data_IF_249819848615
#
_entry.id   IF_249819848615
#
_cell.length_a   1.000
_cell.length_b   1.000
_cell.length_c   1.000
_cell.angle_alpha   90.00
_cell.angle_beta   90.00
_cell.angle_gamma   90.00
#
_symmetry.space_group_name_H-M   'P 1'
#
loop_
_entity.id
_entity.type
_entity.pdbx_description
1 polymer ?
#
# COMPACT_ATOMS: atom_id res chain seq x y z
N UNK A 1 11.65 62.48 -3.74
CA UNK A 1 11.07 61.52 -3.43
C UNK A 1 10.10 60.42 -4.11
N UNK A 2 10.52 59.40 -4.09
CA UNK A 2 11.32 58.59 -2.87
C UNK A 2 12.13 57.02 -3.97
N UNK A 3 13.14 57.19 -3.96
CA UNK A 3 13.67 56.15 -4.02
C UNK A 3 13.21 54.47 -3.11
N UNK A 4 12.10 54.63 -2.83
CA UNK A 4 11.43 53.52 -2.20
C UNK A 4 10.96 52.27 -2.97
N UNK A 5 12.22 51.49 -2.49
CA UNK A 5 11.66 50.19 -2.60
C UNK A 5 11.46 48.85 -3.58
N UNK A 6 12.47 49.68 -5.02
CA UNK A 6 13.03 48.36 -6.22
C UNK A 6 13.88 47.18 -5.29
N UNK A 7 14.17 47.50 -3.99
CA UNK A 7 15.13 46.65 -3.63
C UNK A 7 14.20 45.89 -2.53
N UNK A 8 12.84 46.11 -2.15
CA UNK A 8 12.34 45.76 -0.88
C UNK A 8 11.19 44.64 -1.38
N UNK A 9 11.04 44.03 -2.58
CA UNK A 9 10.41 42.51 -3.23
C UNK A 9 11.45 41.26 -3.49
N UNK A 10 12.60 41.46 -2.67
CA UNK A 10 13.86 40.87 -2.13
C UNK A 10 13.89 40.07 -0.49
N UNK A 11 12.67 40.35 -0.30
CA UNK A 11 12.64 39.95 1.52
C UNK A 11 11.02 38.83 1.47
N UNK A 12 10.23 38.85 0.29
CA UNK A 12 9.55 37.33 0.36
C UNK A 12 10.26 36.06 0.94
N UNK A 13 10.32 35.73 2.21
CA UNK A 13 11.50 34.83 2.98
C UNK A 13 10.90 33.68 2.08
N UNK A 14 11.53 33.12 1.39
CA UNK A 14 12.39 31.68 1.77
C UNK A 14 11.48 30.70 2.98
N UNK A 15 10.35 30.30 2.85
CA UNK A 15 10.04 29.24 3.68
C UNK A 15 9.48 28.07 2.46
N UNK A 16 10.31 27.60 1.01
CA UNK A 16 10.59 25.93 0.78
C UNK A 16 10.56 25.43 2.30
N UNK A 17 10.01 24.86 2.91
CA UNK A 17 10.06 23.72 3.35
C UNK A 17 9.71 22.79 2.51
N UNK A 18 10.41 22.59 1.77
CA UNK A 18 10.86 21.30 0.89
C UNK A 18 11.03 19.44 1.86
N UNK A 19 9.92 19.78 3.22
CA UNK A 19 9.06 18.94 3.69
C UNK A 19 9.15 17.75 2.12
N UNK A 20 9.92 16.93 1.95
CA UNK A 20 9.75 15.67 1.07
C UNK A 20 9.03 15.11 2.66
N UNK A 21 7.79 14.81 2.29
CA UNK A 21 6.78 14.18 2.64
C UNK A 21 6.89 12.80 1.43
N UNK A 22 7.79 12.02 2.52
CA UNK A 22 7.95 10.30 1.37
C UNK A 22 6.38 10.19 1.74
N UNK A 23 5.36 10.11 1.24
CA UNK A 23 4.45 9.20 0.91
C UNK A 23 4.65 8.04 0.82
N UNK A 24 4.22 7.51 2.15
CA UNK A 24 3.98 5.65 1.87
C UNK A 24 3.51 5.17 0.87
N UNK A 25 4.13 5.01 0.05
CA UNK A 25 3.51 4.65 -1.49
C UNK A 25 2.61 3.16 -1.44
N UNK A 26 1.43 2.61 -1.06
CA UNK A 26 0.32 1.69 -0.87
C UNK A 26 -0.20 0.85 -1.87
N UNK A 27 -0.38 -0.13 -2.07
CA UNK A 27 -1.35 -0.55 -3.16
C UNK A 27 -2.02 -1.87 -2.08
N UNK A 28 -3.41 -2.10 -2.54
CA UNK A 28 -4.51 -3.22 -2.24
C UNK A 28 -4.67 -4.01 -3.05
N UNK A 29 -4.72 -5.45 -2.93
CA UNK A 29 -5.16 -6.52 -3.93
C UNK A 29 -6.46 -7.10 -3.03
N UNK A 30 -7.46 -7.68 -3.74
CA UNK A 30 -8.59 -8.01 -3.38
C UNK A 30 -8.93 -9.40 -4.02
N UNK A 31 -9.07 -10.38 -3.58
CA UNK A 31 -9.58 -11.46 -4.43
C UNK A 31 -10.82 -12.22 -3.58
N UNK A 32 -10.90 -13.28 -3.82
CA UNK A 32 -12.75 -14.17 -3.35
C UNK A 32 -12.48 -15.52 -4.14
N UNK A 33 -12.84 -16.66 -3.24
CA UNK A 33 -12.54 -18.35 -3.54
C UNK A 33 -13.66 -18.67 -3.17
N UNK A 34 -15.00 -19.01 -3.77
CA UNK A 34 -15.43 -20.19 -3.21
C UNK A 34 -15.12 -21.19 -2.73
N UNK A 35 -15.25 -21.98 -1.51
CA UNK A 35 -14.90 -22.48 -1.02
C UNK A 35 -15.49 -23.90 0.00
N UNK A 36 -15.29 -24.88 0.07
CA UNK A 36 -15.85 -25.93 0.67
C UNK A 36 -16.00 -25.57 2.56
N UNK A 37 -16.72 -26.71 3.00
CA UNK A 37 -16.78 -26.07 4.46
C UNK A 37 -15.06 -26.53 5.01
N UNK A 38 -14.65 -27.71 4.51
CA UNK A 38 -13.50 -28.17 5.47
C UNK A 38 -11.80 -27.38 4.52
N UNK A 39 -12.12 -26.05 4.00
CA UNK A 39 -11.07 -25.61 3.02
C UNK A 39 -9.84 -25.30 4.23
N UNK A 40 -8.70 -25.55 3.60
CA UNK A 40 -7.68 -24.55 4.70
C UNK A 40 -6.79 -23.54 3.91
N UNK A 41 -7.06 -22.47 4.85
CA UNK A 41 -5.89 -20.84 4.03
C UNK A 41 -4.89 -20.90 4.60
N UNK A 42 -3.77 -21.46 4.08
CA UNK A 42 -2.51 -21.12 4.05
C UNK A 42 -1.78 -20.16 3.79
N UNK A 43 -1.54 -19.08 4.76
CA UNK A 43 -0.31 -18.27 4.65
C UNK A 43 1.00 -18.25 5.07
N UNK A 44 1.58 -17.56 3.83
CA UNK A 44 2.87 -17.68 4.36
C UNK A 44 3.74 -15.94 4.24
N UNK A 45 3.67 -15.17 5.31
CA UNK A 45 4.44 -14.24 4.95
C UNK A 45 5.05 -13.72 6.49
N UNK A 46 5.96 -12.72 6.03
CA UNK A 46 6.90 -11.90 7.02
C UNK A 46 6.80 -10.65 7.52
N UNK A 47 6.78 -10.06 8.24
CA UNK A 47 6.36 -8.65 8.80
C UNK A 47 4.60 -7.91 8.12
N UNK A 48 3.46 -9.17 8.38
CA UNK A 48 2.61 -8.59 8.13
C UNK A 48 1.54 -8.57 9.97
N UNK A 49 1.03 -7.87 9.55
CA UNK A 49 -0.39 -7.82 10.43
C UNK A 49 -1.53 -8.58 9.82
N UNK A 50 -2.00 -9.93 10.83
CA UNK A 50 -3.31 -10.57 9.99
C UNK A 50 -4.29 -10.33 11.14
N UNK A 51 -5.22 -9.85 9.88
CA UNK A 51 -6.94 -10.09 11.25
C UNK A 51 -8.17 -10.69 10.38
N UNK A 52 -8.60 -11.60 11.08
CA UNK A 52 -9.45 -12.55 10.38
C UNK A 52 -10.89 -12.42 11.05
N UNK A 53 -11.72 -12.35 9.90
CA UNK A 53 -13.35 -12.45 10.28
C UNK A 53 -14.21 -13.30 9.83
N UNK A 54 -14.83 -13.89 10.87
CA UNK A 54 -15.49 -15.19 10.41
C UNK A 54 -17.06 -14.69 9.96
N UNK A 55 -17.80 -15.58 8.95
CA UNK A 55 -18.78 -15.13 8.35
C UNK A 55 -19.50 -16.22 7.50
N UNK A 56 -21.02 -16.46 7.44
CA UNK A 56 -21.85 -17.33 7.48
C UNK A 56 -21.95 -17.49 5.68
N UNK A 57 -20.72 -18.14 4.97
CA UNK A 57 -20.43 -18.05 3.61
C UNK A 57 -19.63 -18.76 2.97
N UNK A 58 -20.09 -19.46 2.28
CA UNK A 58 -18.85 -20.52 1.55
C UNK A 58 -17.71 -19.78 0.79
N UNK A 59 -17.19 -18.78 1.11
CA UNK A 59 -15.58 -18.03 0.41
C UNK A 59 -15.49 -17.59 2.21
N UNK A 60 -13.96 -17.66 0.81
CA UNK A 60 -12.73 -16.95 1.56
C UNK A 60 -12.84 -15.37 0.87
N UNK A 61 -12.93 -14.21 1.74
CA UNK A 61 -12.18 -13.00 0.89
C UNK A 61 -11.00 -12.74 1.56
N UNK A 62 -9.87 -12.16 0.40
CA UNK A 62 -8.64 -11.31 1.16
C UNK A 62 -8.73 -9.83 0.80
N UNK A 63 -8.40 -8.89 1.12
CA UNK A 63 -8.13 -8.09 1.38
C UNK A 63 -6.22 -7.64 1.91
N UNK A 64 -5.12 -7.56 1.20
CA UNK A 64 -3.75 -7.48 1.26
C UNK A 64 -3.16 -5.92 0.80
N UNK A 65 -3.16 -5.18 1.77
CA UNK A 65 -2.64 -4.22 1.42
C UNK A 65 -1.35 -3.93 2.15
N UNK A 66 -0.10 -3.22 0.75
CA UNK A 66 1.28 -3.15 0.83
C UNK A 66 1.68 -2.57 1.20
N UNK A 67 2.45 -1.59 1.82
CA UNK A 67 2.87 -0.08 2.54
C UNK A 67 4.27 -0.26 2.35
N UNK A 68 4.94 0.78 1.83
CA UNK A 68 6.18 1.16 1.08
C UNK A 68 6.62 2.59 1.94
N UNK A 69 7.54 2.01 2.91
CA UNK A 69 7.79 3.32 3.75
C UNK A 69 9.04 4.23 2.96
N UNK A 70 9.18 5.15 2.84
CA UNK A 70 10.43 5.81 2.37
C UNK A 70 10.86 5.41 1.08
N UNK A 71 9.87 4.50 0.41
CA UNK A 71 10.45 4.68 -0.71
C UNK A 71 10.17 5.68 -1.80
N UNK A 72 10.79 5.35 -3.04
CA UNK A 72 10.69 6.76 -4.33
C UNK A 72 9.47 6.12 -5.19
N UNK A 73 8.67 7.03 -5.70
CA UNK A 73 7.47 6.77 -6.42
C UNK A 73 7.94 5.95 -7.46
N UNK A 74 9.34 5.64 -8.19
CA UNK A 74 9.89 5.00 -9.26
C UNK A 74 10.29 3.59 -8.76
N UNK A 75 10.78 3.88 -7.07
CA UNK A 75 10.83 2.33 -6.64
C UNK A 75 9.30 1.29 -6.43
N UNK A 76 8.90 2.31 -5.71
CA UNK A 76 7.12 1.80 -5.32
C UNK A 76 6.75 0.84 -6.15
N UNK A 77 6.49 1.73 -7.17
CA UNK A 77 6.12 1.27 -8.62
C UNK A 77 6.55 0.05 -9.47
N UNK A 78 7.89 -0.14 -9.81
CA UNK A 78 8.59 -1.04 -10.03
C UNK A 78 8.52 -2.32 -9.08
N UNK A 79 8.23 -1.95 -7.69
CA UNK A 79 8.12 -2.84 -6.76
C UNK A 79 6.50 -3.55 -6.92
N UNK A 80 5.87 -2.69 -7.14
CA UNK A 80 4.05 -3.11 -7.33
C UNK A 80 4.08 -4.00 -8.72
N UNK A 81 5.14 -3.35 -9.96
CA UNK A 81 4.96 -4.47 -11.23
C UNK A 81 5.45 -5.63 -11.17
N UNK A 82 6.30 -6.04 -10.16
CA UNK A 82 6.53 -7.53 -10.16
C UNK A 82 5.73 -8.26 -9.39
N UNK A 83 4.69 -8.21 -8.60
CA UNK A 83 3.32 -9.01 -7.99
C UNK A 83 4.12 -9.21 -7.03
N UNK A 84 4.11 -8.00 -5.80
CA UNK A 84 4.64 -9.00 -4.41
C UNK A 84 4.14 -9.54 -3.58
N UNK A 85 3.06 -9.96 -3.93
CA UNK A 85 1.85 -10.86 -3.47
C UNK A 85 1.39 -11.81 -4.54
N UNK A 86 1.04 -13.24 -3.72
CA UNK A 86 0.38 -14.29 -4.75
C UNK A 86 -0.48 -14.77 -3.53
N UNK A 87 -1.82 -14.43 -4.61
CA UNK A 87 -3.15 -15.12 -4.29
C UNK A 87 -3.44 -15.99 -5.16
N UNK A 88 -3.63 -17.35 -4.71
CA UNK A 88 -4.28 -18.31 -5.44
C UNK A 88 -5.51 -18.92 -4.83
N UNK A 89 -6.31 -19.45 -5.08
CA UNK A 89 -7.32 -20.75 -4.65
C UNK A 89 -7.98 -21.42 -5.03
N UNK A 90 -8.82 -22.14 -4.91
CA UNK A 90 -9.53 -23.02 -5.48
C UNK A 90 -10.55 -23.55 -4.28
N UNK A 91 -11.85 -24.62 -4.33
CA UNK A 91 -12.54 -25.28 -3.17
C UNK A 91 -11.84 -25.52 -2.32
N UNK A 92 -10.52 -26.31 -2.26
CA UNK A 92 -9.93 -26.71 -1.15
C UNK A 92 -9.11 -26.07 -0.21
N UNK A 93 -8.23 -25.27 -0.78
CA UNK A 93 -7.28 -24.45 -0.62
C UNK A 93 -7.17 -22.88 -0.84
N UNK A 94 -6.91 -21.95 -0.13
CA UNK A 94 -6.58 -20.68 -0.57
C UNK A 94 -4.94 -20.62 -0.21
N UNK A 95 -4.01 -19.99 -0.82
CA UNK A 95 -2.25 -19.94 -0.69
C UNK A 95 -2.48 -18.14 -0.68
N UNK A 96 -1.73 -18.02 0.35
CA UNK A 96 -1.23 -16.42 0.00
C UNK A 96 -0.01 -16.01 0.43
N UNK A 97 1.23 -16.15 -0.30
CA UNK A 97 2.65 -15.70 -0.44
C UNK A 97 3.36 -14.50 -1.07
#
# INVERSE_FOLDING_TARGET
MTLVSKQLIIALGLLTSAGSFSQAESKTFQERFIVAEDAVVNINTSYADIEFETWDKDEVAITATITLEGASTEEAKDYFENSPIEILGNSKEVKIS
#
